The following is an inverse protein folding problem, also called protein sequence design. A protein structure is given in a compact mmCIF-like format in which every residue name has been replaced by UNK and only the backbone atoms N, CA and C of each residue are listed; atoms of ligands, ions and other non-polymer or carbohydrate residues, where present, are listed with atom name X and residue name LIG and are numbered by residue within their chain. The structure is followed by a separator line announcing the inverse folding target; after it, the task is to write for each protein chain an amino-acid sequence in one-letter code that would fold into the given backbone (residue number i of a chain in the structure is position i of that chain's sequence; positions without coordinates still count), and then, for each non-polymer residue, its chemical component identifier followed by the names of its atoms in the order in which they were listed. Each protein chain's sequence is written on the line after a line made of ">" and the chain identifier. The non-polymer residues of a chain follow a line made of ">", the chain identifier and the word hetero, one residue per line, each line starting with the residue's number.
data_IF_405915899799
#
_entry.id   IF_405915899799
#
_cell.length_a   1.000
_cell.length_b   1.000
_cell.length_c   1.000
_cell.angle_alpha   90.00
_cell.angle_beta   90.00
_cell.angle_gamma   90.00
#
_symmetry.space_group_name_H-M   'P 1'
#
loop_
_entity.id
_entity.type
_entity.pdbx_description
1 polymer ?
#
# COMPACT_ATOMS: atom_id res chain seq x y z
N UNK A 1 -30.68 -12.55 -16.97
CA UNK A 1 -29.32 -12.26 -16.80
C UNK A 1 -29.13 -11.40 -15.45
N UNK A 2 -28.04 -11.31 -14.50
CA UNK A 2 -28.07 -10.78 -13.52
C UNK A 2 -27.91 -9.01 -13.63
N UNK A 3 -28.46 -8.20 -12.59
CA UNK A 3 -28.11 -6.82 -12.77
C UNK A 3 -26.87 -6.70 -12.86
N UNK A 4 -26.16 -5.30 -12.77
CA UNK A 4 -24.96 -5.28 -12.44
C UNK A 4 -24.88 -4.94 -11.04
N UNK A 5 -25.96 -4.33 -10.14
CA UNK A 5 -25.96 -4.47 -8.89
C UNK A 5 -26.10 -5.95 -8.25
N UNK A 6 -26.74 -6.83 -8.61
CA UNK A 6 -26.48 -8.22 -8.38
C UNK A 6 -25.33 -8.81 -8.72
N UNK A 7 -24.46 -8.49 -9.97
CA UNK A 7 -23.09 -9.44 -9.82
C UNK A 7 -21.87 -8.37 -8.93
N UNK A 8 -22.36 -7.24 -8.42
CA UNK A 8 -21.54 -6.19 -6.91
C UNK A 8 -21.59 -7.14 -5.38
N UNK A 9 -23.15 -7.33 -6.00
CA UNK A 9 -23.47 -8.09 -4.12
C UNK A 9 -23.03 -9.37 -4.53
N UNK A 10 -23.17 -9.98 -5.07
CA UNK A 10 -22.49 -11.46 -5.62
C UNK A 10 -21.21 -11.77 -4.88
N UNK A 11 -19.92 -10.61 -5.48
CA UNK A 11 -19.14 -10.90 -5.37
C UNK A 11 -17.78 -10.73 -4.07
N UNK A 12 -19.05 -9.48 -3.36
CA UNK A 12 -18.48 -8.84 -2.25
C UNK A 12 -18.45 -10.57 -1.58
N UNK A 13 -20.43 -10.99 -1.53
CA UNK A 13 -20.76 -12.44 -0.69
C UNK A 13 -19.40 -13.28 -1.00
N UNK A 14 -19.14 -13.74 -2.00
CA UNK A 14 -18.09 -14.64 -2.45
C UNK A 14 -16.81 -14.24 -1.80
N UNK A 15 -16.39 -13.37 -1.75
CA UNK A 15 -15.20 -12.75 -1.05
C UNK A 15 -15.07 -12.99 0.12
N UNK A 16 -16.46 -12.48 1.03
CA UNK A 16 -16.78 -12.95 2.24
C UNK A 16 -16.92 -14.05 2.73
N UNK A 17 -17.25 -15.19 1.95
CA UNK A 17 -17.26 -16.64 1.83
C UNK A 17 -15.61 -17.11 2.00
N UNK A 18 -15.24 -16.64 1.31
CA UNK A 18 -13.95 -17.25 0.90
C UNK A 18 -13.06 -16.97 1.80
N UNK A 19 -12.94 -15.79 2.37
CA UNK A 19 -11.87 -15.26 3.67
C UNK A 19 -12.48 -15.27 5.16
N UNK A 20 -14.01 -15.46 5.41
CA UNK A 20 -14.65 -15.93 6.57
C UNK A 20 -14.75 -17.43 6.69
N UNK A 21 -14.78 -17.94 6.36
CA UNK A 21 -15.17 -19.61 5.93
C UNK A 21 -14.52 -20.50 5.32
N UNK A 22 -14.16 -20.34 4.29
CA UNK A 22 -13.14 -21.24 3.60
C UNK A 22 -11.68 -21.29 4.00
N UNK A 23 -11.35 -19.64 4.18
CA UNK A 23 -9.53 -19.70 4.88
C UNK A 23 -9.74 -20.08 6.02
N UNK A 24 -9.32 -20.49 6.49
CA UNK A 24 -8.28 -20.87 8.30
C UNK A 24 -6.88 -20.68 8.44
N UNK A 25 -6.34 -20.79 7.43
CA UNK A 25 -4.87 -20.19 7.63
C UNK A 25 -4.43 -20.16 6.15
N UNK A 26 -2.85 -19.29 6.03
CA UNK A 26 -2.59 -19.30 4.84
C UNK A 26 -2.02 -20.41 4.19
N UNK A 27 -2.07 -21.79 4.64
CA UNK A 27 -1.85 -23.01 4.20
C UNK A 27 -2.70 -23.31 3.17
N UNK A 28 -3.96 -22.89 3.59
CA UNK A 28 -5.47 -23.22 2.59
C UNK A 28 -5.14 -22.26 1.09
N UNK A 29 -4.73 -21.44 0.85
CA UNK A 29 -4.15 -20.75 -0.20
C UNK A 29 -3.63 -21.78 -1.47
N UNK A 30 -4.61 -21.87 -2.37
CA UNK A 30 -4.46 -22.60 -3.54
C UNK A 30 -3.32 -21.77 -4.48
N UNK A 31 -2.69 -20.76 -4.31
CA UNK A 31 -1.78 -19.91 -4.88
C UNK A 31 -0.52 -19.35 -4.00
N UNK A 32 0.59 -18.65 -4.19
CA UNK A 32 1.66 -18.46 -3.79
C UNK A 32 1.35 -16.76 -3.93
N UNK A 33 0.32 -16.49 -4.50
CA UNK A 33 0.20 -14.47 -4.87
C UNK A 33 0.05 -13.66 -3.72
N UNK A 34 -0.90 -14.11 -2.83
CA UNK A 34 -1.02 -13.01 -1.21
C UNK A 34 0.03 -13.86 -0.55
N UNK A 35 1.35 -14.20 -0.65
CA UNK A 35 2.42 -14.25 -0.36
C UNK A 35 3.47 -13.35 0.07
N UNK A 36 4.36 -13.30 1.50
CA UNK A 36 5.50 -12.15 1.42
C UNK A 36 6.56 -13.03 0.98
N UNK A 37 7.48 -12.44 -0.45
CA UNK A 37 8.27 -12.80 -0.87
C UNK A 37 9.65 -12.51 -0.30
N UNK A 38 9.78 -11.41 0.56
CA UNK A 38 10.66 -10.91 1.30
C UNK A 38 10.50 -10.69 3.01
N UNK A 39 11.59 -11.54 3.62
CA UNK A 39 11.62 -11.02 5.17
C UNK A 39 11.64 -9.43 5.69
N UNK A 40 10.53 -9.33 6.56
CA UNK A 40 10.22 -7.70 7.16
C UNK A 40 11.48 -7.15 7.51
N UNK A 41 12.14 -5.85 7.54
CA UNK A 41 12.58 -5.28 8.49
C UNK A 41 12.89 -5.69 9.67
N UNK A 42 13.88 -5.36 10.29
CA UNK A 42 14.34 -6.08 11.92
C UNK A 42 13.50 -5.52 13.04
N UNK A 43 13.32 -3.83 12.47
CA UNK A 43 11.79 -3.72 13.59
C UNK A 43 10.65 -4.55 13.47
N UNK A 44 9.92 -4.65 11.88
CA UNK A 44 8.66 -5.30 11.97
C UNK A 44 9.11 -6.77 12.50
N UNK A 45 10.02 -7.21 12.57
CA UNK A 45 10.49 -8.93 13.16
C UNK A 45 10.44 -8.53 14.78
N UNK A 46 10.87 -7.71 15.12
CA UNK A 46 10.93 -7.20 16.73
C UNK A 46 8.93 -6.96 16.78
N UNK A 47 8.22 -6.52 16.26
CA UNK A 47 6.91 -6.31 16.49
C UNK A 47 6.49 -7.95 16.44
N UNK A 48 6.42 -8.27 15.18
CA UNK A 48 6.18 -9.76 15.28
C UNK A 48 5.97 -10.56 16.01
N UNK A 49 6.89 -10.69 17.09
CA UNK A 49 7.43 -11.31 17.83
C UNK A 49 6.52 -11.34 19.24
N UNK A 50 5.55 -10.00 19.18
CA UNK A 50 5.02 -10.27 20.51
C UNK A 50 3.19 -9.84 19.71
N UNK A 51 2.94 -9.71 18.34
CA UNK A 51 2.04 -10.20 18.10
C UNK A 51 1.17 -11.65 18.51
N UNK A 52 -0.11 -11.72 18.43
CA UNK A 52 -0.33 -13.10 19.08
C UNK A 52 -0.33 -13.95 18.07
N UNK A 53 0.25 -15.22 18.23
CA UNK A 53 0.37 -16.43 16.91
C UNK A 53 -0.91 -16.68 16.26
N UNK A 54 -1.78 -16.80 16.48
CA UNK A 54 -3.73 -16.97 16.26
C UNK A 54 -3.44 -16.13 15.19
N UNK A 55 -3.38 -14.99 15.22
CA UNK A 55 -3.73 -13.27 14.33
C UNK A 55 -2.40 -13.25 13.42
N UNK A 56 -0.78 -13.82 13.45
CA UNK A 56 0.04 -14.31 12.89
C UNK A 56 -1.07 -15.18 11.69
N UNK A 57 -1.29 -16.53 11.64
CA UNK A 57 -1.55 -17.60 11.10
C UNK A 57 -3.15 -16.90 10.23
N UNK A 58 -4.20 -15.86 10.56
CA UNK A 58 -4.77 -15.50 9.67
C UNK A 58 -4.56 -13.92 8.77
N UNK A 59 -2.84 -14.12 8.12
CA UNK A 59 -2.54 -13.44 7.72
C UNK A 59 -2.83 -13.92 5.77
N UNK A 60 -2.71 -12.87 4.98
CA UNK A 60 -3.20 -13.45 3.65
C UNK A 60 -2.59 -11.98 2.96
N UNK A 61 -1.18 -11.87 2.92
CA UNK A 61 -1.18 -9.93 2.38
C UNK A 61 0.51 -10.57 1.36
N UNK A 62 0.48 -9.97 0.04
CA UNK A 62 1.12 -10.29 -0.45
C UNK A 62 2.73 -8.52 -0.27
N UNK A 63 2.30 -8.24 0.91
CA UNK A 63 3.38 -6.87 1.16
C UNK A 63 3.74 -6.70 2.78
N UNK A 64 4.36 -6.00 2.85
CA UNK A 64 4.96 -5.25 3.99
C UNK A 64 4.53 -3.60 3.92
N UNK A 65 3.41 -3.02 4.19
CA UNK A 65 3.21 -1.98 3.36
C UNK A 65 3.23 -0.80 4.65
N UNK A 66 3.96 -1.23 5.60
CA UNK A 66 4.70 -0.35 6.42
C UNK A 66 5.56 1.08 6.18
N UNK A 67 4.61 2.08 6.09
CA UNK A 67 6.17 3.55 5.75
C UNK A 67 6.49 4.25 6.81
N UNK A 68 7.73 4.83 6.96
CA UNK A 68 8.56 5.17 7.95
C UNK A 68 7.61 6.52 8.60
N UNK A 69 7.93 6.73 10.02
CA UNK A 69 7.53 8.52 10.30
C UNK A 69 5.88 7.75 10.76
N UNK A 70 5.84 6.76 11.18
CA UNK A 70 4.47 6.65 11.73
C UNK A 70 3.78 7.19 13.28
N UNK A 71 5.13 7.67 14.21
CA UNK A 71 4.59 7.96 15.47
C UNK A 71 3.91 8.89 16.09
N UNK A 72 2.76 8.96 17.00
CA UNK A 72 1.60 9.87 16.10
C UNK A 72 0.62 10.16 15.59
N UNK A 73 0.81 9.17 14.44
CA UNK A 73 -0.23 9.03 13.48
C UNK A 73 -1.13 8.94 13.50
N UNK A 74 -2.47 9.12 12.60
CA UNK A 74 -3.71 8.30 12.35
C UNK A 74 -3.23 7.38 11.31
N UNK A 75 -3.16 6.28 11.50
CA UNK A 75 -2.98 5.06 10.13
C UNK A 75 -5.01 4.69 9.89
N UNK A 76 -5.19 4.54 8.44
CA UNK A 76 -6.73 3.56 8.36
C UNK A 76 -5.74 2.65 7.48
N UNK A 77 -6.14 1.16 7.88
CA UNK A 77 -5.86 0.21 7.14
C UNK A 77 -6.98 -0.58 6.54
N UNK A 78 -7.09 -0.68 5.60
CA UNK A 78 -8.38 -1.01 4.47
C UNK A 78 -8.04 -2.34 4.46
N UNK A 79 -9.16 -2.79 4.22
CA UNK A 79 -8.54 -4.50 4.43
C UNK A 79 -8.37 -5.05 5.27
N UNK A 80 -8.11 -4.82 7.25
CA UNK A 80 -7.91 -5.50 7.96
C UNK A 80 -7.73 -6.86 8.37
N UNK A 81 -8.73 -7.65 7.74
CA UNK A 81 -8.81 -9.18 8.11
C UNK A 81 -8.56 -9.26 9.43
N UNK A 82 -7.53 -10.18 9.87
CA UNK A 82 -7.76 -10.41 11.33
C UNK A 82 -6.76 -9.85 11.96
N UNK A 83 -6.36 -8.92 11.63
CA UNK A 83 -6.01 -7.20 13.05
C UNK A 83 -4.46 -7.64 12.52
N UNK A 84 -3.93 -8.19 12.40
CA UNK A 84 -2.29 -8.42 12.07
C UNK A 84 -1.43 -7.09 11.51
N UNK A 85 -1.83 -6.48 10.55
CA UNK A 85 -1.16 -5.57 10.44
C UNK A 85 -1.41 -3.99 10.95
N UNK A 86 -2.94 -4.08 11.22
CA UNK A 86 -3.71 -2.77 12.62
C UNK A 86 -2.47 -3.25 14.02
N UNK A 87 -2.39 -4.47 14.23
CA UNK A 87 -1.48 -4.41 15.56
C UNK A 87 -0.06 -3.69 15.42
N UNK A 88 0.74 -4.47 14.35
CA UNK A 88 2.19 -3.68 13.66
C UNK A 88 2.01 -2.10 14.06
N UNK A 89 1.09 -1.67 13.22
CA UNK A 89 0.58 0.00 12.97
C UNK A 89 0.36 0.21 14.48
N UNK A 90 -0.05 -0.36 15.29
CA UNK A 90 -0.60 -0.22 16.73
C UNK A 90 0.87 -0.15 17.64
N UNK A 91 1.65 -0.69 17.27
CA UNK A 91 3.01 -0.53 18.15
C UNK A 91 3.80 0.51 17.30
N UNK A 92 3.70 0.85 15.75
CA UNK A 92 4.64 2.25 14.93
C UNK A 92 3.98 3.27 15.33
N UNK A 93 2.42 3.41 15.31
CA UNK A 93 2.24 4.51 15.91
C UNK A 93 2.11 5.44 17.24
N UNK A 94 2.79 4.10 18.19
CA UNK A 94 2.82 4.46 19.13
C UNK A 94 1.65 5.23 20.31
N UNK A 95 1.94 4.96 21.72
CA UNK A 95 0.31 5.21 22.40
C UNK A 95 -0.86 6.26 21.73
N UNK A 96 0.44 7.25 21.65
CA UNK A 96 -0.42 8.65 21.43
C UNK A 96 -0.90 8.67 19.84
N UNK A 97 -0.87 7.96 18.72
CA UNK A 97 -1.11 7.36 17.72
C UNK A 97 -2.47 6.48 17.50
N UNK A 98 -2.85 6.67 16.44
CA UNK A 98 -4.42 5.96 16.30
C UNK A 98 -4.49 5.32 15.09
N UNK A 99 -4.90 3.58 15.37
CA UNK A 99 -5.15 2.51 14.26
C UNK A 99 -6.75 2.30 14.23
N UNK A 100 -6.87 2.53 12.85
CA UNK A 100 -8.78 2.47 12.25
C UNK A 100 -8.49 1.18 11.56
N UNK A 101 -8.95 -0.14 11.48
CA UNK A 101 -8.87 -1.13 10.24
C UNK A 101 -10.67 -1.45 10.13
N UNK A 102 -10.45 -1.30 8.77
CA UNK A 102 -11.68 -1.97 8.32
C UNK A 102 -11.80 -3.20 7.23
N UNK A 103 -12.63 -3.86 7.63
CA UNK A 103 -13.23 -4.91 7.22
C UNK A 103 -14.70 -5.49 6.62
N UNK A 104 -14.83 -5.96 5.03
CA UNK A 104 -15.95 -6.50 5.53
C UNK A 104 -16.25 -7.61 5.69
N UNK A 105 -15.57 -8.20 5.97
CA UNK A 105 -15.75 -9.76 6.38
C UNK A 105 -16.10 -9.82 7.80
N UNK A 106 -17.62 -9.78 8.50
CA UNK A 106 -17.90 -9.56 9.78
C UNK A 106 -17.16 -10.76 11.21
N UNK A 107 -16.97 -11.44 10.56
CA UNK A 107 -15.75 -12.79 11.66
C UNK A 107 -13.81 -12.36 11.42
N UNK A 108 -13.82 -11.59 10.51
CA UNK A 108 -12.29 -11.37 10.98
C UNK A 108 -12.08 -9.99 12.00
N UNK A 109 -13.38 -8.99 12.07
CA UNK A 109 -13.87 -7.92 12.70
C UNK A 109 -13.57 -8.48 14.20
N UNK A 110 -14.66 -9.48 14.23
CA UNK A 110 -15.03 -10.11 15.73
C UNK A 110 -13.85 -10.58 16.29
N UNK A 111 -12.92 -11.92 15.29
CA UNK A 111 -11.76 -12.42 15.86
C UNK A 111 -10.65 -11.11 16.06
N UNK A 112 -10.59 -10.05 15.33
CA UNK A 112 -9.62 -9.36 15.37
C UNK A 112 -10.19 -8.58 16.57
N UNK A 113 -11.11 -8.24 17.14
CA UNK A 113 -11.35 -7.39 18.43
C UNK A 113 -11.09 -8.39 19.39
N UNK A 114 -11.11 -10.07 19.00
CA UNK A 114 -10.72 -10.25 20.61
C UNK A 114 -9.42 -10.32 20.68
N UNK A 115 -8.70 -9.56 20.07
CA UNK A 115 -7.21 -9.67 20.39
C UNK A 115 -6.65 -8.03 20.56
N UNK A 116 -7.88 -7.37 20.29
CA UNK A 116 -7.39 -6.19 20.98
C UNK A 116 -6.60 -5.77 22.74
N UNK A 117 -7.37 -6.22 24.10
CA UNK A 117 -6.81 -6.02 24.67
C UNK A 117 -5.41 -6.63 25.10
N UNK A 118 -5.25 -7.79 24.49
CA UNK A 118 -4.06 -8.78 24.58
C UNK A 118 -2.99 -7.95 24.23
N UNK A 119 -2.71 -7.07 22.77
CA UNK A 119 -1.46 -5.99 21.71
C UNK A 119 -1.48 -4.88 23.22
N UNK A 120 -2.84 -4.57 23.37
CA UNK A 120 -3.04 -3.04 24.42
C UNK A 120 -1.96 -3.74 25.80
N UNK A 121 -2.46 -4.63 26.01
CA UNK A 121 -1.30 -4.91 27.43
C UNK A 121 -0.01 -5.38 27.13
N UNK A 122 0.00 -6.05 25.81
CA UNK A 122 2.03 -6.42 25.74
C UNK A 122 2.42 -5.38 24.85
N UNK A 123 2.18 -4.30 24.79
CA UNK A 123 2.74 -2.73 24.28
C UNK A 123 2.59 -2.08 25.37
N UNK A 124 2.44 -2.24 26.72
CA UNK A 124 2.03 -1.37 27.66
C UNK A 124 1.14 -0.06 27.64
N UNK A 125 0.29 0.00 27.10
CA UNK A 125 -0.67 1.18 26.44
C UNK A 125 -1.31 0.99 28.03
N UNK A 126 -1.80 2.05 28.08
CA UNK A 126 -3.06 2.80 29.04
C UNK A 126 -4.48 2.33 28.39
N UNK A 127 -4.44 2.37 27.44
CA UNK A 127 -5.58 1.94 26.31
C UNK A 127 -5.25 1.91 25.20
N UNK A 128 -6.48 0.94 24.61
CA UNK A 128 -6.60 0.28 23.24
C UNK A 128 -6.04 1.83 21.81
N UNK A 129 -5.35 1.82 21.03
CA UNK A 129 -5.28 3.02 20.02
C UNK A 129 -5.75 2.42 18.62
N UNK A 130 -6.56 0.77 18.75
CA UNK A 130 -6.82 0.76 17.77
C UNK A 130 -8.48 0.38 17.65
N UNK A 131 -9.20 0.76 16.69
CA UNK A 131 -10.33 0.56 16.20
C UNK A 131 -10.86 -0.18 15.23
N UNK A 132 -11.37 -0.85 15.36
CA UNK A 132 -11.89 -1.77 13.90
C UNK A 132 -13.23 -2.13 13.75
N UNK A 133 -13.77 -1.18 12.37
CA UNK A 133 -14.88 -1.30 11.61
C UNK A 133 -15.10 -1.92 10.77
N UNK A 134 -16.31 -2.70 10.98
CA UNK A 134 -16.78 -3.73 10.02
C UNK A 134 -17.53 -2.70 8.91
N UNK A 135 -16.77 -2.60 7.33
CA UNK A 135 -17.85 -1.86 6.89
C UNK A 135 -16.73 -2.57 5.55
N UNK A 136 -17.34 -1.47 4.40
CA UNK A 136 -17.03 -1.98 2.72
C UNK A 136 -16.11 -0.83 2.34
N UNK A 137 -14.72 -1.23 2.30
CA UNK A 137 -13.58 0.26 1.23
C UNK A 137 -14.13 1.05 0.70
N UNK A 138 -15.66 -0.08 -0.40
CA UNK A 138 -16.02 0.77 -1.59
C UNK A 138 -17.27 2.06 -1.35
N UNK A 139 -17.44 2.15 -0.33
CA UNK A 139 -18.66 2.75 0.65
C UNK A 139 -17.75 3.54 1.64
N UNK A 140 -16.07 3.76 1.72
CA UNK A 140 -15.98 4.70 2.93
C UNK A 140 -16.40 6.30 3.61
N UNK A 141 -17.03 7.04 2.61
CA UNK A 141 -18.42 7.48 3.07
C UNK A 141 -19.33 7.08 4.27
N UNK A 142 -19.47 6.23 4.34
CA UNK A 142 -20.59 5.50 5.12
C UNK A 142 -19.96 4.85 6.95
N UNK A 143 -18.52 5.27 6.66
CA UNK A 143 -18.11 4.65 7.84
C UNK A 143 -17.71 5.95 9.40
N UNK A 144 -18.07 6.98 8.62
CA UNK A 144 -18.27 8.28 9.15
C UNK A 144 -17.40 8.89 9.87
N UNK A 145 -16.33 8.25 9.40
CA UNK A 145 -15.00 8.89 9.50
C UNK A 145 -15.12 10.37 9.05
N UNK A 146 -13.89 11.61 9.80
CA UNK A 146 -14.22 12.66 8.98
C UNK A 146 -13.38 13.09 7.68
N UNK A 147 -13.40 13.55 6.97
CA UNK A 147 -12.94 13.88 5.50
C UNK A 147 -11.87 14.77 6.41
N UNK A 148 -10.24 14.57 5.83
CA UNK A 148 -9.10 14.95 6.23
C UNK A 148 -8.69 14.56 7.68
N UNK A 149 -9.18 13.37 7.76
CA UNK A 149 -8.78 13.17 9.50
C UNK A 149 -7.69 11.96 9.43
N UNK A 150 -7.25 11.57 8.77
CA UNK A 150 -6.30 10.73 8.45
C UNK A 150 -4.44 11.14 7.98
N UNK A 151 -3.81 10.53 8.87
CA UNK A 151 -2.55 10.87 7.97
C UNK A 151 -1.90 9.73 7.11
N UNK A 152 -2.21 8.60 7.15
CA UNK A 152 -1.78 7.65 6.42
C UNK A 152 -2.80 6.65 6.59
N UNK A 153 -2.84 5.81 5.31
CA UNK A 153 -4.09 4.88 4.68
C UNK A 153 -2.94 4.15 4.06
N UNK A 154 -3.07 2.09 4.94
CA UNK A 154 -2.63 1.46 4.10
C UNK A 154 -3.41 0.16 3.46
N UNK A 155 -3.24 -0.67 2.89
CA UNK A 155 -3.55 -1.76 2.89
C UNK A 155 -2.72 -2.58 2.04
N UNK A 156 -2.83 -4.08 2.57
CA UNK A 156 -2.13 -5.35 1.82
C UNK A 156 -3.05 -6.31 1.17
N UNK A 157 -3.00 -6.60 -0.50
CA UNK A 157 -4.10 -7.40 -1.34
C UNK A 157 -5.28 -7.41 -1.06
N UNK A 158 -5.76 -6.24 -1.00
CA UNK A 158 -7.33 -5.99 -0.66
C UNK A 158 -7.81 -5.12 -1.87
N UNK A 159 -7.19 -3.93 -2.58
CA UNK A 159 -7.63 -3.13 -3.48
C UNK A 159 -8.47 -3.85 -4.96
N UNK A 160 -7.63 -4.47 -5.19
CA UNK A 160 -7.91 -5.93 -6.24
C UNK A 160 -9.43 -6.45 -5.66
N UNK A 161 -9.54 -6.83 -4.76
CA UNK A 161 -11.22 -7.72 -4.29
C UNK A 161 -12.36 -6.61 -4.57
N UNK A 162 -11.83 -5.03 -4.86
CA UNK A 162 -12.93 -4.67 -5.07
C UNK A 162 -13.46 -4.45 -6.54
N UNK A 163 -14.65 -4.07 -6.57
CA UNK A 163 -15.10 -4.24 -7.77
C UNK A 163 -15.19 -2.52 -8.39
N UNK A 164 -15.13 -2.21 -7.32
CA UNK A 164 -14.89 -0.25 -7.85
C UNK A 164 -14.34 0.41 -7.12
N UNK A 165 -13.19 -0.05 -7.86
CA UNK A 165 -11.89 0.35 -7.64
C UNK A 165 -11.33 2.19 -7.69
N UNK A 166 -12.12 2.90 -8.28
CA UNK A 166 -12.20 4.20 -8.64
C UNK A 166 -12.93 4.80 -6.91
N UNK A 167 -13.95 4.31 -6.67
CA UNK A 167 -14.61 4.59 -5.76
C UNK A 167 -13.71 4.62 -3.84
N UNK A 168 -13.00 2.94 -3.94
CA UNK A 168 -12.32 3.05 -3.07
C UNK A 168 -11.53 4.27 -2.88
N UNK A 169 -10.46 4.06 -4.05
CA UNK A 169 -9.92 5.60 -4.24
C UNK A 169 -10.19 6.95 -3.92
N UNK A 170 -11.28 7.14 -4.29
CA UNK A 170 -11.92 8.45 -4.20
C UNK A 170 -12.49 8.89 -2.85
N UNK A 171 -12.09 7.95 -1.68
CA UNK A 171 -12.71 7.63 -0.59
C UNK A 171 -11.47 7.76 0.31
N UNK A 172 -10.40 7.18 -0.23
CA UNK A 172 -9.11 7.66 0.04
C UNK A 172 -8.46 8.90 -0.07
N UNK A 173 -9.14 9.30 -0.97
CA UNK A 173 -8.51 10.44 -1.17
C UNK A 173 -9.28 11.96 -0.62
N UNK A 174 -10.76 11.48 -0.26
CA UNK A 174 -11.54 12.26 0.87
C UNK A 174 -11.51 12.32 2.34
N UNK A 175 -10.57 11.21 2.08
CA UNK A 175 -10.07 10.54 4.22
C UNK A 175 -8.87 11.52 4.75
N UNK A 176 -7.80 11.14 3.50
CA UNK A 176 -6.70 11.64 4.17
C UNK A 176 -6.76 13.10 4.28
N UNK A 177 -5.40 13.80 4.77
CA UNK A 177 -5.10 15.15 4.97
C UNK A 177 -4.56 15.55 4.09
N UNK A 178 -4.63 16.70 3.63
CA UNK A 178 -2.91 17.35 3.08
C UNK A 178 -1.83 17.25 3.43
N UNK A 179 -1.44 16.63 2.57
CA UNK A 179 0.28 15.90 2.93
C UNK A 179 0.11 14.58 3.30
N UNK A 180 -1.11 13.95 3.66
CA UNK A 180 -1.35 12.64 3.76
C UNK A 180 -0.86 11.26 2.66
N UNK A 181 -0.95 9.83 2.87
CA UNK A 181 0.15 9.48 2.04
C UNK A 181 -0.72 8.18 2.10
N UNK A 182 -1.34 7.62 0.62
CA UNK A 182 -1.50 5.88 0.97
C UNK A 182 -0.20 5.35 0.59
N UNK A 183 -0.33 4.54 1.18
CA UNK A 183 1.03 3.03 1.29
C UNK A 183 0.47 2.03 1.25
N UNK A 184 0.76 1.17 0.01
CA UNK A 184 -0.20 -0.44 0.08
C UNK A 184 0.80 -1.33 -0.81
N UNK A 185 0.63 -2.28 -0.76
CA UNK A 185 1.09 -3.48 -1.69
C UNK A 185 -0.01 -4.35 -2.05
N UNK A 186 0.14 -4.41 -3.44
CA UNK A 186 -1.22 -5.49 -3.94
C UNK A 186 -0.23 -6.29 -5.00
N UNK A 187 -1.06 -6.95 -5.94
CA UNK A 187 -1.19 -7.36 -7.07
C UNK A 187 -1.14 -6.64 -8.22
N UNK A 188 -0.19 -6.47 -9.38
CA UNK A 188 -0.55 -6.11 -10.32
C UNK A 188 0.15 -6.71 -11.91
N UNK A 189 -0.36 -6.77 -13.15
CA UNK A 189 -0.14 -7.37 -14.24
C UNK A 189 0.12 -6.66 -15.13
N UNK A 190 0.76 -6.89 -15.93
CA UNK A 190 1.77 -6.14 -17.63
C UNK A 190 0.55 -6.34 -18.24
N UNK A 191 -0.34 -6.43 -18.67
CA UNK A 191 -1.72 -6.58 -19.18
C UNK A 191 -2.90 -6.66 -18.81
N UNK A 192 -3.80 -5.78 -19.45
CA UNK A 192 -5.29 -6.27 -18.86
C UNK A 192 -6.13 -8.10 -19.17
N UNK A 193 -6.00 -8.71 -18.08
CA UNK A 193 -6.64 -10.01 -18.35
C UNK A 193 -7.92 -10.29 -19.01
N UNK A 194 -8.18 -11.56 -19.84
CA UNK A 194 -9.57 -11.47 -20.47
C UNK A 194 -11.25 -11.93 -19.39
N UNK A 195 -12.11 -11.71 -19.98
CA UNK A 195 -13.01 -11.47 -18.74
C UNK A 195 -13.40 -12.89 -18.34
N UNK A 196 -13.27 -13.76 -18.71
CA UNK A 196 -13.46 -15.33 -18.19
C UNK A 196 -12.50 -15.27 -17.02
N UNK A 197 -10.87 -14.54 -16.75
CA UNK A 197 -10.21 -14.93 -15.69
C UNK A 197 -10.48 -14.09 -14.61
N UNK A 198 -11.09 -12.90 -15.13
CA UNK A 198 -11.74 -11.88 -14.32
C UNK A 198 -13.24 -12.60 -13.64
N UNK A 199 -13.78 -13.06 -14.34
CA UNK A 199 -15.19 -13.55 -13.68
C UNK A 199 -14.69 -15.36 -12.87
N UNK A 200 -13.42 -16.04 -12.68
CA UNK A 200 -13.17 -17.33 -12.46
C UNK A 200 -13.25 -16.82 -10.55
N UNK A 201 -14.06 -17.52 -9.86
CA UNK A 201 -14.35 -17.46 -8.31
C UNK A 201 -13.25 -17.44 -7.82
N UNK A 202 -12.44 -18.81 -8.00
CA UNK A 202 -11.25 -18.96 -7.14
C UNK A 202 -9.80 -18.11 -7.31
N UNK A 203 -9.72 -17.56 -9.23
CA UNK A 203 -8.90 -16.60 -9.06
C UNK A 203 -8.81 -15.13 -8.32
N UNK A 204 -10.36 -14.70 -8.43
CA UNK A 204 -11.15 -13.55 -7.71
C UNK A 204 -10.72 -13.64 -5.91
N UNK A 205 -10.73 -14.74 -5.28
CA UNK A 205 -10.24 -15.12 -4.11
C UNK A 205 -8.81 -15.43 -3.87
N UNK A 206 -7.91 -15.90 -4.72
CA UNK A 206 -7.18 -15.52 -4.64
C UNK A 206 -5.97 -14.13 -5.11
N UNK A 207 -6.63 -13.13 -5.14
CA UNK A 207 -6.42 -11.62 -5.69
C UNK A 207 -5.89 -11.76 -7.18
N UNK A 208 -5.96 -12.45 -7.71
CA UNK A 208 -5.41 -12.65 -9.27
C UNK A 208 -6.81 -12.69 -10.21
N UNK A 209 -7.87 -12.60 -10.46
CA UNK A 209 -9.20 -12.77 -11.14
C UNK A 209 -9.19 -11.02 -11.65
N UNK A 210 -8.98 -10.08 -10.75
CA UNK A 210 -9.29 -8.98 -11.14
C UNK A 210 -8.28 -8.17 -10.97
N UNK A 211 -7.41 -8.62 -11.22
CA UNK A 211 -5.67 -8.42 -10.65
C UNK A 211 -5.64 -6.83 -12.16
N UNK A 212 -5.33 -5.66 -11.35
CA UNK A 212 -5.41 -4.55 -11.85
C UNK A 212 -4.13 -4.63 -12.99
N UNK A 213 -4.22 -4.17 -14.34
CA UNK A 213 -3.36 -4.10 -15.03
C UNK A 213 -2.93 -2.26 -14.54
N UNK A 214 -1.50 -2.64 -14.46
CA UNK A 214 -0.71 -1.14 -13.68
C UNK A 214 -1.22 0.21 -14.71
N UNK A 215 -1.19 0.32 -15.64
CA UNK A 215 -1.59 1.31 -16.56
C UNK A 215 -3.17 1.58 -16.37
N UNK A 216 -3.69 1.00 -15.85
CA UNK A 216 -5.16 1.32 -15.29
C UNK A 216 -5.17 2.01 -14.16
N UNK A 217 -5.11 1.01 -13.50
CA UNK A 217 -4.67 1.34 -11.99
C UNK A 217 -3.86 3.45 -11.98
N UNK A 218 -2.76 3.45 -13.02
CA UNK A 218 -2.24 4.86 -13.12
C UNK A 218 -3.19 5.82 -13.26
N UNK A 219 -3.95 5.66 -14.17
CA UNK A 219 -5.78 6.39 -14.56
C UNK A 219 -6.12 6.56 -13.82
N UNK A 220 -6.89 5.21 -12.71
CA UNK A 220 -7.81 5.63 -11.79
C UNK A 220 -6.82 6.56 -10.83
N UNK A 221 -6.04 6.30 -10.42
CA UNK A 221 -5.11 7.01 -9.41
C UNK A 221 -4.98 8.41 -9.56
N UNK A 222 -5.05 9.19 -11.38
CA UNK A 222 -5.03 10.31 -11.32
C UNK A 222 -6.18 11.21 -11.33
N UNK A 223 -7.17 10.34 -12.00
CA UNK A 223 -8.89 10.90 -11.89
C UNK A 223 -9.21 10.78 -10.11
N UNK A 224 -8.81 10.14 -9.65
CA UNK A 224 -8.63 10.74 -7.99
C UNK A 224 -7.76 12.02 -7.65
N UNK A 225 -7.31 12.29 -8.11
CA UNK A 225 -6.33 13.54 -7.96
C UNK A 225 -4.53 12.72 -7.53
N UNK A 226 -4.17 11.65 -7.32
CA UNK A 226 -2.66 11.26 -7.58
C UNK A 226 -2.10 11.36 -8.43
N UNK A 227 -1.52 12.19 -8.69
CA UNK A 227 -0.83 12.46 -10.08
C UNK A 227 0.53 11.92 -9.82
N UNK A 228 1.32 11.75 -9.03
CA UNK A 228 2.37 10.85 -8.86
C UNK A 228 2.53 9.77 -7.74
N UNK A 229 2.81 8.94 -8.90
CA UNK A 229 2.74 7.01 -8.29
C UNK A 229 3.92 6.45 -8.54
N UNK A 230 4.34 6.86 -7.23
CA UNK A 230 5.79 5.91 -6.88
C UNK A 230 5.87 4.50 -6.58
N UNK A 231 7.05 3.60 -7.30
CA UNK A 231 7.06 2.79 -7.07
C UNK A 231 7.90 2.03 -5.95
N UNK A 232 7.78 1.52 -4.53
CA UNK A 232 8.60 1.23 -3.72
C UNK A 232 9.41 0.38 -3.74
N UNK A 233 8.65 -1.33 -4.24
CA UNK A 233 9.10 -2.20 -4.62
C UNK A 233 8.33 -2.87 -5.41
N UNK A 234 9.06 -3.68 -6.46
CA UNK A 234 8.50 -4.32 -7.43
C UNK A 234 8.89 -5.51 -7.79
N UNK A 235 7.69 -7.14 -7.54
CA UNK A 235 8.65 -8.05 -7.62
C UNK A 235 7.57 -9.18 -8.55
N UNK A 236 8.24 -9.96 -9.72
CA UNK A 236 7.70 -10.64 -10.19
C UNK A 236 7.24 -11.93 -9.42
N UNK A 237 5.68 -12.42 -9.65
CA UNK A 237 5.46 -13.14 -8.76
C UNK A 237 5.31 -14.81 -9.98
N UNK A 238 6.03 -15.63 -9.20
CA UNK A 238 5.77 -17.39 -9.91
C UNK A 238 4.81 -18.00 -9.25
N UNK A 239 3.77 -18.18 -10.58
CA UNK A 239 2.76 -19.20 -9.73
C UNK A 239 2.81 -20.52 -9.86
N UNK A 240 3.01 -20.96 -8.28
CA UNK A 240 3.14 -22.72 -7.85
C UNK A 240 1.95 -23.05 -8.52
N UNK A 241 0.95 -23.40 -8.76
CA UNK A 241 -0.24 -23.85 -9.44
C UNK A 241 0.16 -24.07 -11.01
N UNK A 242 0.46 -25.12 -11.42
CA UNK A 242 0.69 -25.11 -13.07
C UNK A 242 -0.57 -24.89 -13.78
N UNK A 243 -2.02 -25.50 -13.40
CA UNK A 243 -3.27 -25.24 -13.94
C UNK A 243 -3.83 -23.60 -13.95
N UNK A 244 -3.66 -22.87 -13.23
CA UNK A 244 -3.68 -21.21 -12.80
C UNK A 244 -2.82 -20.53 -13.99
N UNK A 245 -1.32 -21.09 -13.39
CA UNK A 245 -0.44 -20.63 -14.82
C UNK A 245 -0.48 -21.01 -16.41
N UNK A 246 -1.01 -22.17 -16.53
CA UNK A 246 -1.46 -22.34 -17.99
C UNK A 246 -2.71 -21.41 -18.39
N UNK A 247 -3.87 -21.49 -17.04
CA UNK A 247 -4.91 -20.01 -17.81
C UNK A 247 -4.27 -18.97 -17.97
N UNK A 248 -3.67 -18.42 -16.93
CA UNK A 248 -2.71 -16.68 -17.01
C UNK A 248 -2.07 -16.59 -18.63
N UNK A 249 -1.64 -17.88 -18.78
CA UNK A 249 -0.61 -18.03 -20.24
C UNK A 249 0.71 -16.78 -20.33
N UNK A 250 0.51 -16.06 -21.09
CA UNK A 250 1.58 -14.92 -21.02
C UNK A 250 1.98 -13.71 -20.10
N UNK A 251 0.70 -13.95 -19.49
CA UNK A 251 0.27 -12.43 -18.59
C UNK A 251 0.98 -12.77 -17.14
N UNK A 252 1.76 -11.38 -17.10
CA UNK A 252 3.02 -11.66 -15.58
C UNK A 252 2.78 -11.14 -14.18
N UNK A 253 2.31 -11.41 -13.49
CA UNK A 253 1.84 -10.52 -11.97
C UNK A 253 3.03 -10.35 -11.32
N UNK A 254 2.84 -8.84 -11.13
CA UNK A 254 3.99 -8.52 -9.80
C UNK A 254 3.32 -8.21 -8.79
N UNK A 255 3.88 -8.82 -7.51
CA UNK A 255 3.69 -7.57 -6.01
C UNK A 255 4.33 -6.39 -5.88
N UNK A 256 3.49 -5.07 -5.62
CA UNK A 256 4.48 -3.99 -5.97
C UNK A 256 3.96 -3.04 -4.53
N UNK A 257 4.45 -2.65 -4.20
CA UNK A 257 4.20 -1.65 -2.91
C UNK A 257 4.25 -0.20 -3.41
N UNK A 258 3.35 0.43 -3.69
CA UNK A 258 2.99 1.70 -4.05
C UNK A 258 2.86 2.96 -2.78
N UNK A 259 3.34 4.21 -2.88
CA UNK A 259 3.08 5.32 -2.63
C UNK A 259 2.40 6.60 -3.27
N UNK A 260 1.45 7.22 -2.67
CA UNK A 260 0.53 8.16 -3.46
C UNK A 260 0.97 9.40 -2.36
N UNK A 261 0.44 10.24 -2.79
CA UNK A 261 0.48 11.30 -1.81
C UNK A 261 -0.82 12.51 -2.28
N UNK A 262 -1.41 13.02 -0.90
CA UNK A 262 -2.68 14.05 -1.01
C UNK A 262 -2.27 15.77 -1.63
N UNK A 263 -0.91 15.90 -2.18
CA UNK A 263 -0.89 16.90 -2.79
C UNK A 263 -0.96 17.43 -3.67
N UNK A 264 -1.10 18.56 -4.55
CA UNK A 264 -1.14 19.21 -5.82
C UNK A 264 0.77 19.08 -6.52
N UNK A 265 0.61 18.12 -7.57
CA UNK A 265 1.35 17.69 -7.95
C UNK A 265 1.11 18.12 -9.53
N UNK A 266 2.70 18.31 -10.60
CA UNK A 266 2.83 18.28 -11.76
C UNK A 266 2.59 17.18 -12.54
N UNK A 267 1.80 16.71 -13.46
CA UNK A 267 1.31 15.87 -13.97
C UNK A 267 2.71 14.74 -14.65
N UNK A 268 3.90 15.54 -14.28
CA UNK A 268 5.03 14.88 -14.82
C UNK A 268 6.26 15.17 -14.13
N UNK A 269 7.12 14.29 -13.67
CA UNK A 269 8.58 15.57 -13.37
C UNK A 269 9.32 16.33 -13.85
N UNK A 270 9.32 17.50 -13.22
CA UNK A 270 9.74 18.93 -13.72
C UNK A 270 10.76 19.17 -13.43
N UNK A 271 11.86 19.86 -13.82
CA UNK A 271 12.99 20.29 -13.49
C UNK A 271 13.05 21.77 -13.19
N UNK A 272 13.72 21.90 -11.72
CA UNK A 272 13.05 23.79 -11.28
C UNK A 272 14.23 23.36 -10.58
N UNK A 273 15.39 23.09 -11.26
CA UNK A 273 16.64 23.18 -10.31
C UNK A 273 17.02 22.83 -8.72
N UNK A 274 15.87 21.90 -8.48
CA UNK A 274 16.09 21.50 -6.88
C UNK A 274 17.03 20.38 -6.76
N UNK A 275 17.62 20.60 -5.64
CA UNK A 275 18.13 19.18 -5.06
C UNK A 275 17.73 19.03 -3.28
N UNK A 276 17.64 17.61 -2.65
CA UNK A 276 17.68 17.86 -1.40
C UNK A 276 18.28 16.64 -0.94
N UNK A 277 18.91 16.96 0.94
CA UNK A 277 19.88 16.38 1.40
C UNK A 277 18.98 15.64 2.39
N UNK A 278 19.80 14.45 2.67
CA UNK A 278 18.57 13.46 3.55
C UNK A 278 19.94 13.53 5.25
N UNK A 279 19.10 13.96 6.33
CA UNK A 279 19.81 14.67 7.19
C UNK A 279 20.54 13.27 7.94
N UNK A 280 19.60 11.68 7.47
CA UNK A 280 20.28 10.64 8.79
C UNK A 280 19.78 10.54 10.03
N UNK A 281 18.66 11.30 10.31
CA UNK A 281 17.90 11.42 11.09
C UNK A 281 16.49 10.36 11.38
N UNK A 282 16.48 9.61 10.69
CA UNK A 282 15.58 8.37 10.66
C UNK A 282 15.61 7.41 11.79
N UNK A 283 15.55 7.37 12.97
CA UNK A 283 15.98 5.48 13.05
C UNK A 283 15.71 4.22 12.40
N UNK A 284 17.11 3.96 12.33
CA UNK A 284 16.88 2.72 11.49
C UNK A 284 17.10 2.84 10.10
N UNK A 285 17.65 4.41 9.53
CA UNK A 285 17.95 4.60 8.23
C UNK A 285 18.97 5.62 8.84
N UNK A 286 19.90 5.20 8.98
CA UNK A 286 21.01 6.38 9.36
C UNK A 286 21.98 6.99 8.25
N UNK A 287 22.26 5.73 7.15
CA UNK A 287 23.10 6.25 6.62
C UNK A 287 22.61 6.27 4.92
N UNK A 288 21.14 5.96 4.94
CA UNK A 288 20.30 6.59 3.54
C UNK A 288 18.95 6.41 4.01
N UNK A 289 18.08 6.98 3.02
CA UNK A 289 17.07 6.88 2.93
C UNK A 289 16.21 6.44 1.56
N UNK A 290 15.44 5.26 1.77
CA UNK A 290 14.66 4.95 0.29
C UNK A 290 13.57 5.68 0.27
N UNK A 291 13.67 6.70 -1.14
CA UNK A 291 12.36 7.58 -1.24
C UNK A 291 11.08 6.35 -1.83
N UNK A 292 12.01 5.61 -2.92
CA UNK A 292 11.10 4.99 -4.09
C UNK A 292 12.10 4.18 -4.41
N UNK A 293 11.91 2.81 -5.11
CA UNK A 293 12.91 1.96 -6.17
C UNK A 293 14.19 3.08 -7.06
N UNK A 294 13.76 4.41 -7.32
CA UNK A 294 14.65 4.88 -8.29
C UNK A 294 15.15 6.37 -7.35
N UNK A 295 14.98 6.34 -6.33
CA UNK A 295 15.26 7.37 -5.53
C UNK A 295 16.01 7.14 -4.12
N UNK A 296 17.45 7.08 -3.96
CA UNK A 296 17.67 6.65 -2.56
C UNK A 296 18.75 7.93 -2.47
N UNK A 297 18.39 8.36 -1.34
CA UNK A 297 18.85 9.53 -0.61
C UNK A 297 20.09 8.88 0.55
N UNK A 298 21.64 9.03 -0.23
CA UNK A 298 22.75 8.95 1.42
C UNK A 298 22.62 10.23 2.25
N UNK A 299 22.82 9.81 3.00
CA UNK A 299 22.96 10.82 4.43
C UNK A 299 24.48 12.25 3.95
N UNK A 300 23.57 13.32 3.62
CA UNK A 300 24.75 14.44 3.55
C UNK A 300 24.61 14.59 2.26
N UNK A 301 24.55 13.17 1.49
CA UNK A 301 24.75 13.87 -0.29
C UNK A 301 23.80 14.53 -0.57
N UNK A 302 24.01 15.78 -1.78
CA UNK A 302 23.38 16.78 -2.42
C UNK A 302 22.20 16.02 -3.74
N UNK A 303 21.31 15.97 -3.98
CA UNK A 303 20.87 14.48 -4.97
C UNK A 303 19.93 15.64 -5.62
N UNK A 304 20.14 15.65 -6.77
CA UNK A 304 18.82 16.59 -7.45
C UNK A 304 17.73 15.70 -7.43
N UNK A 305 16.66 16.37 -7.50
CA UNK A 305 15.26 16.10 -7.35
C UNK A 305 14.19 16.92 -8.28
N UNK A 306 13.17 16.48 -9.01
CA UNK A 306 12.17 17.07 -9.54
C UNK A 306 11.46 17.83 -8.28
N UNK A 307 10.50 18.67 -9.19
CA UNK A 307 9.80 19.50 -8.40
C UNK A 307 8.25 18.85 -7.56
N UNK A 308 7.80 17.36 -8.04
CA UNK A 308 7.21 16.64 -7.43
C UNK A 308 7.65 15.99 -6.21
N UNK A 309 9.58 15.34 -5.92
CA UNK A 309 9.92 14.88 -5.19
C UNK A 309 9.63 16.20 -4.36
N UNK A 310 10.50 17.74 -4.06
CA UNK A 310 10.36 18.75 -3.51
C UNK A 310 9.04 18.78 -2.96
N UNK A 311 8.28 18.78 -3.70
CA UNK A 311 6.83 19.05 -2.53
C UNK A 311 6.75 18.08 -1.92
N UNK A 312 6.73 17.04 -2.25
CA UNK A 312 5.90 16.04 -1.07
C UNK A 312 7.13 15.77 0.12
N UNK A 313 8.37 15.78 -0.19
CA UNK A 313 9.22 16.20 0.97
C UNK A 313 8.91 17.52 1.85
N UNK A 314 8.49 18.47 0.92
CA UNK A 314 8.78 19.89 1.97
C UNK A 314 7.05 19.71 2.47
N UNK A 315 5.82 19.32 2.35
CA UNK A 315 4.48 19.20 2.25
C UNK A 315 3.91 18.01 2.83
N UNK A 316 4.97 17.00 3.28
CA UNK A 316 4.70 15.92 3.92
C UNK A 316 4.96 15.51 5.28
N UNK A 317 4.97 14.73 5.92
CA UNK A 317 5.70 14.34 7.28
C UNK A 317 7.42 14.34 7.13
N UNK A 318 7.57 13.53 5.89
CA UNK A 318 9.08 13.30 5.17
C UNK A 318 9.98 15.04 5.88
N UNK A 319 9.08 16.08 5.90
CA UNK A 319 9.69 17.38 5.65
C UNK A 319 11.11 17.63 6.81
N UNK A 320 10.87 16.96 7.74
CA UNK A 320 11.52 16.81 9.50
C UNK A 320 13.30 16.02 9.00
N UNK A 321 13.23 15.38 7.97
CA UNK A 321 14.40 14.35 7.42
C UNK A 321 15.26 14.94 6.71
N UNK A 322 14.75 15.62 5.68
CA UNK A 322 15.67 16.54 4.69
C UNK A 322 15.62 18.08 4.77
N UNK A 323 16.82 18.22 3.79
CA UNK A 323 16.76 19.68 3.71
C UNK A 323 16.83 20.14 2.10
N UNK A 324 16.02 20.77 1.23
CA UNK A 324 15.55 21.34 0.11
C UNK A 324 16.35 22.13 -0.26
N UNK A 325 17.07 22.38 -1.05
CA UNK A 325 17.82 23.53 -1.65
C UNK A 325 17.58 24.19 -3.41
N UNK A 326 17.80 24.92 -3.74
CA UNK A 326 16.92 25.34 -5.01
C UNK A 326 15.97 26.56 -4.91
N UNK A 327 15.70 27.23 -5.47
CA UNK A 327 14.55 28.33 -5.44
C UNK A 327 13.44 28.03 -5.80
N UNK A 328 13.60 27.02 -6.90
CA UNK A 328 12.26 26.28 -7.71
C UNK A 328 11.35 27.52 -8.63
N UNK A 329 11.93 28.74 -9.39
CA UNK A 329 11.83 29.81 -9.94
C UNK A 329 12.02 29.77 -10.82
N UNK A 330 12.87 28.87 -11.47
CA UNK A 330 13.05 29.13 -12.94
C UNK A 330 12.62 26.89 -13.40
N UNK A 331 11.79 26.77 -14.61
CA UNK A 331 11.50 25.94 -15.21
C UNK A 331 12.23 25.64 -16.20
N UNK A 332 13.52 24.37 -16.49
CA UNK A 332 14.47 23.71 -16.97
C UNK A 332 13.59 22.67 -18.00
N UNK A 333 12.60 22.53 -18.05
CA UNK A 333 12.06 21.09 -18.87
C UNK A 333 11.75 19.74 -17.74
N UNK A 334 12.08 19.03 -18.63
CA UNK A 334 11.39 17.62 -17.72
C UNK A 334 12.95 17.08 -17.41
N UNK A 335 12.86 17.00 -15.89
CA UNK A 335 13.60 16.11 -14.74
C UNK A 335 14.37 15.13 -15.08
N UNK A 336 15.29 14.93 -16.55
CA UNK A 336 16.31 13.80 -16.80
C UNK A 336 17.19 13.21 -15.49
N UNK A 337 17.37 13.84 -14.64
CA UNK A 337 18.01 13.13 -12.93
C UNK A 337 17.76 11.95 -12.88
N UNK A 338 18.03 10.71 -13.14
CA UNK A 338 18.15 9.23 -12.50
C UNK A 338 19.24 9.80 -11.73
N UNK A 339 18.43 9.36 -10.68
CA UNK A 339 19.41 9.23 -9.46
C UNK A 339 20.44 8.33 -9.62
N UNK A 340 21.83 8.02 -9.83
CA UNK A 340 22.34 7.03 -9.98
C UNK A 340 21.94 5.76 -9.34
N UNK A 341 21.59 5.08 -10.00
CA UNK A 341 20.95 3.53 -9.10
C UNK A 341 22.34 3.30 -8.04
N UNK A 342 22.02 3.50 -6.59
CA UNK A 342 22.83 3.22 -5.98
C UNK A 342 23.04 2.06 -5.94
N UNK A 343 24.00 1.18 -5.97
CA UNK A 343 24.11 -0.17 -5.23
C UNK A 343 22.99 -1.24 -4.59
N UNK A 344 21.86 -0.13 -3.74
CA UNK A 344 20.87 -0.71 -2.68
C UNK A 344 19.75 -1.11 -3.51
N UNK A 345 19.74 -0.42 -4.85
CA UNK A 345 18.54 -0.67 -5.43
C UNK A 345 17.88 -2.20 -6.06
N UNK A 346 17.60 -2.62 -5.79
CA UNK A 346 16.97 -3.95 -6.06
C UNK A 346 16.79 -4.05 -7.34
N UNK A 347 17.21 -4.96 -7.60
CA UNK A 347 17.09 -5.40 -9.37
C UNK A 347 15.70 -5.13 -9.93
N UNK A 348 15.49 -3.92 -10.37
CA UNK A 348 14.18 -3.75 -11.34
C UNK A 348 14.02 -4.07 -12.28
N UNK A 349 12.89 -4.76 -12.39
CA UNK A 349 12.41 -6.03 -13.63
C UNK A 349 12.43 -5.31 -14.57
N UNK A 350 12.45 -5.43 -15.59
CA UNK A 350 12.64 -3.99 -17.23
C UNK A 350 11.35 -4.14 -17.44
N UNK A 351 10.53 -4.33 -17.26
CA UNK A 351 9.16 -3.93 -17.80
C UNK A 351 8.97 -2.60 -17.43
N UNK A 352 9.13 -2.22 -16.30
CA UNK A 352 8.63 -1.21 -15.57
C UNK A 352 10.07 0.49 -15.63
N UNK A 353 10.60 -0.50 -16.16
CA UNK A 353 11.84 0.50 -16.62
C UNK A 353 11.38 1.81 -17.98
N UNK A 354 10.52 1.26 -18.43
CA UNK A 354 10.00 1.79 -19.65
C UNK A 354 8.93 2.91 -19.06
N UNK A 355 8.01 2.62 -17.90
CA UNK A 355 6.99 3.32 -16.94
C UNK A 355 7.29 4.80 -16.70
N UNK A 356 8.81 4.87 -16.33
CA UNK A 356 9.19 5.93 -15.80
C UNK A 356 9.26 6.45 -16.31
N UNK A 357 9.41 6.92 -17.74
CA UNK A 357 9.42 7.58 -18.98
C UNK A 357 7.80 8.13 -19.03
N UNK A 358 7.64 9.05 -18.35
CA UNK A 358 6.20 9.54 -18.34
C UNK A 358 5.67 10.63 -19.84
N UNK A 359 5.21 9.53 -20.68
CA UNK A 359 4.26 10.70 -21.54
C UNK A 359 2.66 10.38 -21.17
#
# INVERSE_FOLDING_TARGET
>A
MKTKEQQLSQRVENVQNYYGTTLSSKEDLVTNVCTVDKPPSDEIKAILKIVHPDVQQRFYGCGTPFPPLLTGATVLDLGCGGGRDCFILSKLVGPEGNVIGVDTTLEQIEFAKSYVEYHREAYGYNKSNVHLIHGNIESLDLLNLPPNSVDVIVSNCVINLATAKSDVLQGMAQLLKPGGEIYFADIFSDRRLSQELKNDPLLIGECIGDVLYYGDFVRIARDAGFRDIRIVASHLKTICNKSIEEKLGNARLYSMTLRLFKIELEDSCEDYGQAAIYKGNLPGAPTHFMFDQEQVFETGKVVPICRNTADIICKSRYHSLFSVVGGGRTHYGVFNGKTTLSKFAASVDPIYALSSCGC
#
